data_IF_638912143742
#
_entry.id   IF_638912143742
#
_cell.length_a   1.000
_cell.length_b   1.000
_cell.length_c   1.000
_cell.angle_alpha   90.00
_cell.angle_beta   90.00
_cell.angle_gamma   90.00
#
_symmetry.space_group_name_H-M   'P 1'
#
loop_
_entity.id
_entity.type
_entity.pdbx_description
1 polymer ?
#
# COMPACT_ATOMS: atom_id res chain seq x y z
N UNK A 1 2.72 -1.83 -3.22
CA UNK A 1 2.75 -1.04 -1.97
C UNK A 1 1.98 -2.10 -1.03
N UNK A 2 1.89 -1.97 0.47
CA UNK A 2 1.19 -2.66 1.45
C UNK A 2 1.00 -1.47 2.40
N UNK A 3 -0.42 -1.27 2.44
CA UNK A 3 -0.92 -0.09 3.09
C UNK A 3 -1.97 -0.73 4.60
N UNK A 4 -1.48 -0.87 5.75
CA UNK A 4 -2.81 -1.35 6.59
C UNK A 4 -3.50 -0.02 6.80
N UNK A 5 -4.50 -0.31 6.95
CA UNK A 5 -5.57 1.01 7.66
C UNK A 5 -6.67 0.64 8.81
N UNK A 6 -6.99 1.12 9.55
CA UNK A 6 -7.79 0.89 10.80
C UNK A 6 -8.07 2.51 11.11
N UNK A 7 -9.78 2.69 10.64
CA UNK A 7 -10.56 4.03 10.89
C UNK A 7 -9.49 5.21 10.40
N UNK A 8 -9.27 5.09 9.15
CA UNK A 8 -8.44 5.72 8.27
C UNK A 8 -9.56 6.59 7.27
N UNK A 9 -10.25 6.56 7.48
CA UNK A 9 -11.22 7.40 6.05
C UNK A 9 -10.56 8.51 5.27
N UNK A 10 -9.96 9.45 6.70
CA UNK A 10 -9.74 10.74 6.26
C UNK A 10 -8.23 10.61 5.67
N UNK A 11 -7.51 9.74 6.07
CA UNK A 11 -6.38 9.62 5.47
C UNK A 11 -6.15 9.04 4.15
N UNK A 12 -7.02 7.75 3.99
CA UNK A 12 -6.92 7.24 2.69
C UNK A 12 -6.86 7.89 1.44
N UNK A 13 -7.84 8.80 1.28
CA UNK A 13 -7.98 9.48 -0.32
C UNK A 13 -6.52 10.57 -0.04
N UNK A 14 -6.25 11.51 0.68
CA UNK A 14 -4.60 12.29 0.31
C UNK A 14 -3.39 11.37 0.20
N UNK A 15 -3.79 9.92 0.59
CA UNK A 15 -2.63 9.10 0.49
C UNK A 15 -2.54 9.03 -0.94
N UNK A 16 -3.67 8.28 -1.52
CA UNK A 16 -3.94 7.98 -2.79
C UNK A 16 -3.48 8.94 -3.67
N UNK A 17 -3.92 10.57 -3.44
CA UNK A 17 -3.83 11.28 -4.38
C UNK A 17 -2.08 12.11 -4.33
N UNK A 18 -1.49 11.63 -3.03
CA UNK A 18 -0.11 11.79 -2.78
C UNK A 18 1.08 10.72 -4.00
N UNK A 19 0.43 9.82 -3.59
CA UNK A 19 1.25 8.42 -4.28
C UNK A 19 0.88 8.20 -5.78
N UNK A 20 -0.35 8.41 -6.02
CA UNK A 20 -0.02 7.93 -7.63
C UNK A 20 0.45 8.57 -8.55
N UNK A 21 0.89 10.12 -8.60
CA UNK A 21 1.89 10.46 -9.22
C UNK A 21 3.34 10.27 -9.09
N UNK A 22 3.62 9.86 -8.17
CA UNK A 22 4.99 9.06 -7.65
C UNK A 22 4.93 7.65 -8.21
N UNK A 23 4.70 6.79 -8.54
CA UNK A 23 3.91 5.01 -8.50
C UNK A 23 3.91 5.61 -10.55
N UNK A 24 3.19 6.30 -11.31
CA UNK A 24 3.13 6.34 -12.34
C UNK A 24 4.23 6.79 -12.79
N UNK A 25 4.94 7.59 -12.22
CA UNK A 25 6.46 7.56 -12.65
C UNK A 25 7.36 6.57 -12.97
N UNK A 26 7.59 5.63 -12.34
CA UNK A 26 7.61 4.29 -12.20
C UNK A 26 7.43 3.23 -13.20
N UNK A 27 6.04 3.71 -13.53
CA UNK A 27 5.41 2.84 -14.78
C UNK A 27 6.03 2.15 -16.07
N UNK A 28 7.10 3.26 -16.70
CA UNK A 28 7.81 2.87 -17.53
C UNK A 28 8.43 1.70 -17.19
N UNK A 29 8.85 0.93 -16.54
CA UNK A 29 9.69 0.27 -16.24
C UNK A 29 9.03 -0.88 -15.42
N UNK A 30 8.00 -0.61 -14.38
CA UNK A 30 7.50 -1.63 -13.50
C UNK A 30 5.63 -1.55 -13.35
N UNK A 31 5.46 -2.27 -13.03
CA UNK A 31 4.24 -2.49 -12.75
C UNK A 31 4.11 -2.50 -10.98
N UNK A 32 3.17 -1.25 -11.02
CA UNK A 32 3.02 -0.81 -9.67
C UNK A 32 1.77 -1.29 -8.99
N UNK A 33 1.72 -1.61 -7.73
CA UNK A 33 0.07 -1.91 -7.44
C UNK A 33 -0.28 -1.31 -5.88
N UNK A 34 -1.00 -0.73 -5.38
CA UNK A 34 -1.33 -0.39 -3.96
C UNK A 34 -2.22 -1.49 -3.51
N UNK A 35 -2.02 -2.01 -2.10
CA UNK A 35 -2.85 -3.02 -1.67
C UNK A 35 -3.12 -2.32 -0.05
N UNK A 36 -4.16 -2.00 -0.04
CA UNK A 36 -4.59 -1.37 1.31
C UNK A 36 -5.33 -2.96 2.01
N UNK A 37 -4.97 -2.65 3.17
CA UNK A 37 -5.49 -3.94 3.85
C UNK A 37 -6.24 -3.42 5.31
N UNK A 38 -7.08 -3.67 5.03
CA UNK A 38 -8.32 -2.99 6.00
C UNK A 38 -8.30 -3.91 7.26
N UNK A 39 -8.07 -3.30 8.68
CA UNK A 39 -7.85 -4.33 9.92
C UNK A 39 -9.04 -4.15 10.60
N UNK A 40 -10.03 -4.64 10.17
CA UNK A 40 -11.72 -4.72 10.59
C UNK A 40 -12.09 -2.85 11.30
N UNK A 41 -12.20 -1.81 9.96
CA UNK A 41 -12.59 -0.82 10.78
C UNK A 41 -13.75 -0.26 10.47
N UNK A 42 -14.72 0.25 11.50
CA UNK A 42 -15.74 0.22 11.87
C UNK A 42 -16.20 1.95 11.48
N UNK A 43 -15.58 2.93 10.92
CA UNK A 43 -15.64 4.02 10.11
C UNK A 43 -15.85 3.44 8.15
N UNK A 44 -16.38 4.29 7.82
CA UNK A 44 -16.10 4.36 5.89
C UNK A 44 -14.85 3.80 5.47
N UNK A 45 -14.01 4.09 6.28
CA UNK A 45 -12.62 3.64 5.35
C UNK A 45 -12.93 2.31 4.42
N UNK A 46 -13.18 1.19 4.59
CA UNK A 46 -13.49 0.19 3.92
C UNK A 46 -14.08 0.42 2.61
N UNK A 47 -15.13 1.14 2.50
CA UNK A 47 -16.30 1.61 1.64
C UNK A 47 -15.55 2.63 0.40
N UNK A 48 -14.45 3.45 0.76
CA UNK A 48 -13.52 4.74 0.32
C UNK A 48 -12.64 3.16 -0.59
N UNK A 49 -12.24 2.56 0.66
CA UNK A 49 -11.15 1.66 -0.21
C UNK A 49 -11.72 0.99 -1.37
N UNK A 50 -13.15 -0.06 -0.96
CA UNK A 50 -13.61 -0.56 -1.92
C UNK A 50 -13.74 0.86 -3.71
N UNK A 51 -14.59 1.74 -3.54
CA UNK A 51 -14.75 2.84 -4.29
C UNK A 51 -13.52 3.19 -4.81
N UNK A 52 -12.32 3.17 -4.23
CA UNK A 52 -10.66 3.60 -5.21
C UNK A 52 -10.22 2.62 -5.70
N UNK A 53 -10.78 1.08 -5.19
CA UNK A 53 -10.55 -0.21 -5.98
C UNK A 53 -11.54 -0.52 -7.44
N UNK A 54 -12.04 0.35 -6.99
CA UNK A 54 -13.33 0.36 -8.37
C UNK A 54 -13.17 1.08 -9.47
N UNK A 55 -12.29 2.05 -8.98
CA UNK A 55 -12.13 3.40 -10.13
C UNK A 55 -10.53 2.88 -10.56
N UNK A 56 -9.68 2.82 -9.92
CA UNK A 56 -8.39 2.56 -9.94
C UNK A 56 -8.23 1.28 -10.03
N UNK A 57 -7.64 1.20 -11.75
CA UNK A 57 -6.79 -0.52 -11.92
C UNK A 57 -5.60 -1.21 -10.78
N UNK A 58 -4.86 0.03 -10.87
CA UNK A 58 -3.98 -0.46 -9.68
C UNK A 58 -4.13 -0.80 -8.63
N UNK A 59 -5.17 -0.41 -7.63
CA UNK A 59 -5.75 -0.49 -6.56
C UNK A 59 -6.09 -2.08 -6.25
N UNK A 60 -5.79 -2.38 -4.68
CA UNK A 60 -6.39 -3.86 -4.50
C UNK A 60 -6.92 -3.65 -3.10
N UNK A 61 -7.23 -4.33 -2.73
CA UNK A 61 -7.26 -4.63 -0.91
C UNK A 61 -7.84 -6.03 -0.22
N UNK A 62 -7.84 -6.37 0.53
CA UNK A 62 -7.64 -7.55 2.01
C UNK A 62 -8.74 -6.58 2.99
N UNK A 63 -9.47 -7.02 3.58
CA UNK A 63 -10.39 -7.08 4.37
C UNK A 63 -10.51 -8.13 5.52
N UNK A 64 -10.48 -7.60 6.78
CA UNK A 64 -10.45 -8.63 7.96
C UNK A 64 -11.91 -8.42 8.70
N UNK A 65 -12.61 -9.19 9.40
CA UNK A 65 -13.52 -9.60 9.88
C UNK A 65 -13.74 -8.42 11.22
N UNK A 66 -12.63 -8.12 11.89
CA UNK A 66 -12.33 -7.79 13.07
C UNK A 66 -10.85 -7.19 13.01
N UNK A 67 -10.44 -6.20 13.89
CA UNK A 67 -9.14 -6.04 14.37
C UNK A 67 -8.35 -6.81 14.98
N UNK A 68 -7.07 -6.97 14.33
CA UNK A 68 -6.47 -7.92 14.65
C UNK A 68 -4.82 -7.19 14.82
N UNK A 69 -4.82 -6.16 14.17
CA UNK A 69 -3.25 -5.36 14.69
C UNK A 69 -2.73 -5.30 13.17
N UNK A 70 -2.07 -4.07 13.22
CA UNK A 70 -1.02 -3.56 12.33
C UNK A 70 -0.01 -4.58 11.60
N UNK A 71 0.57 -5.17 12.66
CA UNK A 71 1.26 -6.67 12.17
C UNK A 71 1.23 -7.08 11.27
N UNK A 72 -0.26 -7.77 11.76
CA UNK A 72 -1.33 -9.12 11.06
C UNK A 72 -1.30 -8.32 9.74
N UNK A 73 -2.01 -7.12 9.44
CA UNK A 73 -2.43 -6.34 8.36
C UNK A 73 -0.86 -6.58 7.61
N UNK A 74 -0.15 -5.91 8.05
CA UNK A 74 1.06 -5.88 7.04
C UNK A 74 1.56 -7.43 6.73
N UNK A 75 1.48 -8.56 7.49
CA UNK A 75 1.59 -9.16 7.05
C UNK A 75 0.75 -10.14 5.96
N UNK A 76 -0.52 -9.64 6.24
CA UNK A 76 -1.35 -10.25 5.09
C UNK A 76 -1.76 -9.27 3.90
N UNK A 77 -0.79 -8.25 4.02
CA UNK A 77 -0.59 -7.51 2.68
C UNK A 77 0.35 -7.74 1.83
N UNK A 78 1.39 -8.54 2.41
CA UNK A 78 2.68 -9.02 2.12
C UNK A 78 2.79 -10.48 1.51
N UNK A 79 1.74 -11.15 1.79
CA UNK A 79 1.45 -12.36 1.68
C UNK A 79 0.73 -12.31 0.24
N UNK A 80 -0.56 -10.90 0.11
CA UNK A 80 -1.46 -10.73 -1.09
C UNK A 80 -0.46 -10.22 -2.19
N UNK A 81 0.25 -9.57 -2.03
CA UNK A 81 1.69 -8.88 -2.55
C UNK A 81 2.71 -10.21 -3.35
N UNK A 82 2.95 -11.47 -2.50
CA UNK A 82 3.60 -12.21 -3.31
C UNK A 82 2.47 -13.16 -3.61
N UNK A 83 1.18 -13.31 -3.78
CA UNK A 83 0.34 -14.17 -4.48
C UNK A 83 -0.19 -13.50 -5.68
N UNK A 84 -0.06 -12.36 -5.86
CA UNK A 84 -0.19 -11.53 -7.18
C UNK A 84 1.40 -12.16 -8.39
N UNK A 85 2.30 -12.32 -7.38
CA UNK A 85 3.89 -12.46 -8.28
C UNK A 85 4.64 -11.43 -8.25
N UNK A 86 4.54 -10.04 -7.06
CA UNK A 86 5.03 -9.03 -6.79
C UNK A 86 6.76 -9.31 -6.54
N UNK A 87 7.65 -8.93 -7.21
CA UNK A 87 9.27 -9.10 -7.31
C UNK A 87 9.68 -8.17 -5.46
N UNK A 88 8.64 -6.82 -5.80
CA UNK A 88 9.47 -6.27 -4.12
C UNK A 88 7.90 -5.76 -3.74
N UNK A 89 7.89 -5.53 -2.32
CA UNK A 89 7.15 -4.82 -1.66
C UNK A 89 7.44 -3.62 -0.83
N UNK A 90 6.49 -2.65 -0.39
CA UNK A 90 7.02 -1.45 0.74
C UNK A 90 5.53 -1.38 0.69
N UNK A 91 6.13 -1.71 2.44
CA UNK A 91 4.93 -1.65 3.59
C UNK A 91 5.20 -0.11 3.93
N UNK A 92 4.21 0.99 4.23
CA UNK A 92 3.45 1.93 4.32
C UNK A 92 2.37 2.00 4.96
N UNK A 93 2.69 3.32 5.66
CA UNK A 93 1.06 3.73 6.75
C UNK A 93 0.86 5.13 5.71
N UNK A 94 -0.74 4.88 6.20
CA UNK A 94 -1.28 5.94 5.23
C UNK A 94 -1.43 6.75 5.24
N UNK A 95 -1.11 7.63 6.45
CA UNK A 95 -1.01 9.05 7.15
C UNK A 95 -0.34 9.44 6.86
N UNK A 96 0.82 9.51 5.41
CA UNK A 96 1.95 9.78 5.63
C UNK A 96 3.25 10.41 6.27
N UNK A 97 3.07 9.95 7.47
CA UNK A 97 4.49 10.12 8.29
C UNK A 97 5.75 9.56 7.74
N UNK A 98 6.16 8.11 6.76
CA UNK A 98 6.91 8.26 5.90
C UNK A 98 6.86 9.06 4.54
N UNK A 99 8.02 9.61 4.23
CA UNK A 99 7.95 10.42 2.98
C UNK A 99 8.08 10.03 1.63
N UNK A 100 7.07 9.81 0.63
CA UNK A 100 6.33 9.11 -0.23
C UNK A 100 7.73 9.49 -1.41
N UNK A 101 8.24 10.85 -1.69
CA UNK A 101 9.48 10.53 -2.25
C UNK A 101 10.48 9.41 -2.13
N UNK A 102 10.38 8.84 -0.96
CA UNK A 102 11.74 8.03 -0.80
C UNK A 102 10.99 6.35 -1.48
N UNK A 103 10.19 5.96 -2.18
CA UNK A 103 9.88 5.11 -2.82
C UNK A 103 10.45 4.81 -4.24
N UNK A 104 10.82 5.99 -5.46
CA UNK A 104 11.75 5.86 -5.99
C UNK A 104 12.92 5.13 -5.66
N UNK A 105 13.63 5.82 -4.61
CA UNK A 105 15.13 5.33 -4.13
C UNK A 105 15.01 4.21 -3.67
N UNK A 106 14.11 3.42 -2.79
CA UNK A 106 14.05 1.71 -2.47
C UNK A 106 13.55 0.87 -3.64
N UNK A 107 13.42 1.53 -4.70
CA UNK A 107 13.15 0.67 -5.94
C UNK A 107 14.77 0.58 -6.38
N UNK A 108 15.67 1.50 -6.37
CA UNK A 108 17.11 1.86 -6.99
C UNK A 108 17.95 0.73 -5.67
N UNK A 109 17.62 0.93 -4.62
CA UNK A 109 18.06 -0.28 -3.73
C UNK A 109 17.51 -1.37 -4.13
N UNK A 110 16.92 -1.70 -4.41
CA UNK A 110 16.20 -2.97 -4.22
C UNK A 110 16.88 -3.18 -5.71
N UNK A 111 17.11 -2.64 -6.52
CA UNK A 111 17.72 -3.19 -8.40
C UNK A 111 19.41 -2.94 -7.80
N UNK A 112 20.01 -2.90 -6.75
CA UNK A 112 21.51 -2.80 -6.92
C UNK A 112 21.18 -4.55 -6.18
N UNK A 113 20.30 -5.19 -6.12
CA UNK A 113 20.39 -6.59 -4.77
C UNK A 113 20.20 -6.43 -3.17
N UNK A 114 19.65 -5.38 -3.00
CA UNK A 114 19.70 -5.08 -1.60
C UNK A 114 18.19 -5.62 -1.18
N UNK A 115 18.49 -6.91 -0.07
CA UNK A 115 17.07 -7.58 0.66
C UNK A 115 15.86 -7.09 1.24
N UNK A 116 16.68 -5.86 2.33
CA UNK A 116 15.91 -4.89 3.04
C UNK A 116 16.51 -3.51 3.19
N UNK A 117 15.80 -2.97 2.91
CA UNK A 117 16.41 -1.59 3.45
C UNK A 117 15.13 -0.51 4.22
N UNK A 118 15.09 0.19 5.23
CA UNK A 118 14.75 0.57 6.26
C UNK A 118 15.70 2.31 5.68
N UNK A 119 14.74 3.28 5.98
CA UNK A 119 14.92 4.44 5.83
C UNK A 119 15.15 5.24 7.77
#
# INVERSE_FOLDING_TARGET
>A
MVVPCFNERETVGPFVDTIEPIVEKLHYRYETRIVFVNDGSHDDTLDLIKVLAATHPDIRYVSFSRNFGKEIAVYAGLMAAQAMGSDAAIPMDVDLQDPPYLIPEFVKWWERGTNTSMA
#
